data_IF_451712656719
#
_entry.id   IF_451712656719
#
_cell.length_a   1.000
_cell.length_b   1.000
_cell.length_c   1.000
_cell.angle_alpha   90.00
_cell.angle_beta   90.00
_cell.angle_gamma   90.00
#
_symmetry.space_group_name_H-M   'P 1'
#
loop_
_entity.id
_entity.type
_entity.pdbx_description
1 polymer ?
#
# COMPACT_ATOMS: atom_id res chain seq x y z
N UNK A 1 -5.87 -22.55 -14.29
CA UNK A 1 -5.31 -22.39 -12.95
C UNK A 1 -4.82 -20.75 -12.93
N UNK A 2 -5.23 -20.09 -11.95
CA UNK A 2 -5.26 -18.57 -11.54
C UNK A 2 -4.27 -19.17 -10.14
N UNK A 3 -2.62 -19.20 -10.76
CA UNK A 3 -1.76 -18.84 -10.03
C UNK A 3 -1.92 -17.58 -8.65
N UNK A 4 -2.27 -18.11 -7.58
CA UNK A 4 -2.74 -17.63 -6.67
C UNK A 4 -1.54 -16.72 -6.27
N UNK A 5 -0.70 -15.96 -6.41
CA UNK A 5 0.60 -15.07 -6.16
C UNK A 5 0.50 -14.82 -4.80
N UNK A 6 1.75 -15.85 -4.34
CA UNK A 6 1.93 -15.85 -2.90
C UNK A 6 2.35 -14.11 -2.35
N UNK A 7 1.39 -14.07 -1.27
CA UNK A 7 1.36 -12.79 -0.62
C UNK A 7 2.55 -13.13 0.57
N UNK A 8 3.23 -11.79 0.10
CA UNK A 8 4.89 -11.68 0.48
C UNK A 8 4.10 -11.51 2.30
N UNK A 9 3.68 -10.48 2.65
CA UNK A 9 3.35 -10.19 3.59
C UNK A 9 1.49 -10.31 4.08
N UNK A 10 1.32 -11.84 4.96
CA UNK A 10 -0.60 -11.49 4.85
C UNK A 10 -0.56 -10.71 5.99
N UNK A 11 -0.53 -10.19 7.04
CA UNK A 11 -0.77 -9.52 7.64
C UNK A 11 -0.67 -8.11 7.34
N UNK A 12 -0.10 -7.14 6.76
CA UNK A 12 0.37 -6.58 6.45
C UNK A 12 -0.38 -6.20 5.09
N UNK A 13 -0.75 -7.13 4.39
CA UNK A 13 -1.56 -7.26 3.25
C UNK A 13 -3.45 -6.78 3.76
N UNK A 14 -3.49 -7.72 4.74
CA UNK A 14 -4.84 -7.70 5.85
C UNK A 14 -5.19 -6.48 6.03
N UNK A 15 -4.20 -5.76 6.79
CA UNK A 15 -4.03 -4.36 7.49
C UNK A 15 -4.33 -2.97 6.60
N UNK A 16 -3.53 -3.25 5.48
CA UNK A 16 -3.82 -2.53 4.35
C UNK A 16 -5.37 -1.83 3.61
N UNK A 17 -5.67 -3.56 3.87
CA UNK A 17 -6.86 -3.72 2.88
C UNK A 17 -8.07 -3.23 3.85
N UNK A 18 -7.57 -3.09 4.91
CA UNK A 18 -8.69 -2.42 6.33
C UNK A 18 -8.76 -0.90 5.53
N UNK A 19 -7.85 -0.08 5.24
CA UNK A 19 -6.99 1.37 4.97
C UNK A 19 -7.76 1.67 3.27
N UNK A 20 -8.17 0.61 2.49
CA UNK A 20 -8.60 0.93 1.14
C UNK A 20 -9.62 2.17 1.62
N UNK A 21 -8.92 3.46 0.53
CA UNK A 21 -10.40 4.40 0.72
C UNK A 21 -9.64 5.08 1.32
N UNK A 22 -8.38 5.57 2.43
CA UNK A 22 -8.41 6.20 3.69
C UNK A 22 -7.13 7.02 2.80
N UNK A 23 -7.06 8.18 3.30
CA UNK A 23 -5.53 9.12 3.14
C UNK A 23 -4.32 8.35 4.09
N UNK A 24 -3.31 7.51 3.17
CA UNK A 24 -2.12 6.99 4.36
C UNK A 24 -0.77 7.82 4.26
N UNK A 25 -0.19 7.42 4.94
CA UNK A 25 1.18 7.53 5.26
C UNK A 25 1.90 6.58 4.93
N UNK A 26 3.24 6.50 3.61
CA UNK A 26 3.63 4.90 3.81
C UNK A 26 5.07 5.38 3.74
N UNK A 27 6.02 4.94 4.45
CA UNK A 27 7.45 4.98 4.40
C UNK A 27 7.87 4.18 3.81
N UNK A 28 8.95 4.12 2.79
CA UNK A 28 9.17 2.80 1.87
C UNK A 28 10.86 3.13 2.53
N UNK A 29 11.72 2.47 1.84
CA UNK A 29 13.42 2.34 2.21
C UNK A 29 13.85 3.52 1.48
N UNK A 30 13.08 4.14 0.69
CA UNK A 30 13.89 5.73 -0.15
C UNK A 30 13.05 6.80 0.24
N UNK A 31 11.67 7.10 0.67
CA UNK A 31 11.54 8.02 0.93
C UNK A 31 9.81 7.50 1.23
N UNK A 32 9.15 9.06 1.91
CA UNK A 32 8.26 9.21 2.40
C UNK A 32 6.61 9.27 1.35
N UNK A 33 5.99 8.39 1.53
CA UNK A 33 4.75 9.17 0.36
C UNK A 33 3.48 9.00 1.23
N UNK A 34 2.56 9.88 0.40
CA UNK A 34 1.14 10.55 1.48
C UNK A 34 0.49 10.40 0.41
N UNK A 35 -0.48 9.86 0.54
CA UNK A 35 -1.72 9.47 -0.88
C UNK A 35 -3.28 8.64 -0.45
N UNK A 36 -3.83 8.29 -1.47
CA UNK A 36 -4.89 7.88 -0.96
C UNK A 36 -4.70 6.48 -1.22
N UNK A 37 -5.42 5.95 -0.93
CA UNK A 37 -5.16 3.85 -0.67
C UNK A 37 -5.75 3.46 -1.69
N UNK A 38 -6.22 3.19 -2.76
CA UNK A 38 -7.03 2.82 -3.69
C UNK A 38 -6.98 1.57 -4.33
N UNK A 39 -6.18 0.91 -4.10
CA UNK A 39 -6.06 -0.89 -4.51
C UNK A 39 -4.98 -1.52 -3.53
N UNK A 40 -4.93 -2.96 -3.55
CA UNK A 40 -3.88 -3.66 -3.30
C UNK A 40 -3.82 -5.34 -4.11
N UNK A 41 -2.73 -5.30 -4.38
CA UNK A 41 -2.26 -6.22 -5.21
C UNK A 41 -1.33 -7.46 -4.33
N UNK A 42 -1.36 -8.70 -4.89
CA UNK A 42 -0.32 -9.63 -4.14
C UNK A 42 1.04 -9.20 -3.60
N UNK A 43 1.72 -8.37 -4.27
CA UNK A 43 3.28 -7.57 -3.51
C UNK A 43 3.08 -5.95 -3.72
N UNK A 44 2.15 -5.53 -4.07
CA UNK A 44 1.87 -3.96 -4.36
C UNK A 44 0.71 -3.27 -3.38
N UNK A 45 0.74 -2.02 -3.00
CA UNK A 45 -0.19 -1.10 -3.00
C UNK A 45 -0.19 -0.41 -3.57
N UNK A 46 -1.57 0.48 -3.95
CA UNK A 46 -1.56 1.45 -5.42
C UNK A 46 -1.77 2.56 -4.46
N UNK A 47 -1.45 3.91 -4.53
CA UNK A 47 -1.75 5.33 -3.49
C UNK A 47 -1.77 6.17 -4.98
N UNK A 48 -2.65 6.89 -4.76
CA UNK A 48 -3.07 7.93 -5.58
C UNK A 48 -2.58 9.19 -5.25
N UNK A 49 -1.82 10.01 -5.42
CA UNK A 49 -1.24 11.43 -5.20
C UNK A 49 -1.30 12.45 -6.75
N UNK A 50 -2.12 13.09 -6.15
CA UNK A 50 -2.60 14.29 -7.54
C UNK A 50 -3.15 13.54 -8.78
N UNK A 51 -3.88 12.43 -8.67
CA UNK A 51 -4.72 11.68 -9.79
C UNK A 51 -3.78 10.96 -9.79
N UNK A 52 -2.78 10.82 -9.47
CA UNK A 52 -1.36 10.20 -10.21
C UNK A 52 -1.50 8.65 -9.72
N UNK A 53 -1.73 7.44 -10.23
CA UNK A 53 -1.07 6.44 -9.12
C UNK A 53 0.15 5.57 -9.42
N UNK A 54 0.52 5.09 -7.90
CA UNK A 54 1.67 4.98 -7.24
C UNK A 54 1.94 3.80 -6.89
N UNK A 55 2.91 2.91 -7.76
CA UNK A 55 2.83 1.47 -7.31
C UNK A 55 4.00 1.07 -6.52
N UNK A 56 3.79 0.73 -5.09
CA UNK A 56 4.90 0.45 -3.65
C UNK A 56 4.57 -0.73 -3.73
N UNK A 57 5.96 -1.74 -3.98
CA UNK A 57 6.28 -2.62 -3.38
C UNK A 57 5.87 -3.03 -1.62
N UNK A 58 5.51 -4.27 -1.69
CA UNK A 58 5.09 -4.47 0.00
C UNK A 58 6.36 -4.84 1.17
N UNK A 59 7.19 -5.16 0.18
CA UNK A 59 8.62 -5.20 0.88
C UNK A 59 9.48 -3.87 0.84
N UNK A 60 9.53 -3.03 0.70
CA UNK A 60 9.80 -1.95 0.42
C UNK A 60 9.31 -0.98 1.65
N UNK A 61 8.05 -1.07 1.84
CA UNK A 61 7.24 -0.63 2.84
C UNK A 61 8.41 -0.87 4.27
N UNK A 62 8.57 0.18 5.09
CA UNK A 62 9.15 0.31 6.18
C UNK A 62 8.12 0.33 7.41
N UNK A 63 7.13 1.34 7.02
CA UNK A 63 5.49 1.64 7.93
C UNK A 63 4.64 2.19 7.22
N UNK A 64 3.46 1.98 7.92
CA UNK A 64 2.24 2.93 7.26
C UNK A 64 1.40 3.00 8.11
N UNK A 65 0.79 4.20 7.88
CA UNK A 65 -0.54 4.84 9.26
C UNK A 65 -1.64 5.51 8.56
N UNK A 66 -2.71 5.59 8.94
CA UNK A 66 -3.32 6.73 8.75
C UNK A 66 -3.00 8.27 8.92
N UNK A 67 -3.31 8.93 7.38
CA UNK A 67 -2.69 10.47 7.92
C UNK A 67 -3.77 12.02 8.71
N UNK A 68 -3.57 11.95 9.73
CA UNK A 68 -4.07 12.56 10.36
C UNK A 68 -4.63 13.97 9.72
N UNK A 69 -5.61 13.99 9.85
CA UNK A 69 -6.12 15.26 9.14
C UNK A 69 -6.40 16.54 10.54
#
# INVERSE_FOLDING_TARGET
>A
MTQMGRVSNPYLYETLKMMIGQMIVVQTKKNIQQGHLTSILPDHIVIEINRTPFFIRMEEIVWVTLAIT
#
